data_IF_641005936118
#
_entry.id   IF_641005936118
#
_cell.length_a   1.000
_cell.length_b   1.000
_cell.length_c   1.000
_cell.angle_alpha   90.00
_cell.angle_beta   90.00
_cell.angle_gamma   90.00
#
_symmetry.space_group_name_H-M   'P 1'
#
loop_
_entity.id
_entity.type
_entity.pdbx_description
1 polymer ?
#
# COMPACT_ATOMS: atom_id res chain seq x y z
N UNK A 1 2.08 58.56 -18.58
CA UNK A 1 1.41 57.50 -18.60
C UNK A 1 2.16 56.09 -18.59
N UNK A 2 2.86 55.87 -18.98
CA UNK A 2 4.17 54.86 -19.01
C UNK A 2 3.91 54.03 -17.58
N UNK A 3 4.06 54.54 -16.17
CA UNK A 3 4.03 54.47 -15.06
C UNK A 3 2.60 53.71 -14.57
N UNK A 4 1.74 54.07 -14.87
CA UNK A 4 0.23 53.60 -14.79
C UNK A 4 -0.21 52.47 -15.58
N UNK A 5 0.64 52.35 -16.49
CA UNK A 5 0.50 51.01 -17.70
C UNK A 5 1.37 49.68 -17.43
N UNK A 6 2.28 50.06 -16.08
CA UNK A 6 2.84 48.93 -16.16
C UNK A 6 2.52 48.47 -14.46
N UNK A 7 2.04 49.14 -13.52
CA UNK A 7 1.16 49.14 -12.54
C UNK A 7 -0.26 48.25 -12.59
N UNK A 8 -0.86 48.54 -13.80
CA UNK A 8 -2.02 47.74 -14.46
C UNK A 8 -1.74 46.70 -14.76
N UNK A 9 -0.59 46.04 -15.16
CA UNK A 9 -0.38 44.84 -15.72
C UNK A 9 0.48 44.29 -14.60
N UNK A 10 1.04 44.85 -13.51
CA UNK A 10 1.20 44.03 -12.48
C UNK A 10 0.13 43.40 -12.31
N UNK A 11 -0.80 44.57 -11.50
CA UNK A 11 -2.34 44.12 -10.80
C UNK A 11 -3.38 42.52 -11.45
N UNK A 12 -3.21 42.74 -13.56
CA UNK A 12 -3.36 41.92 -13.69
C UNK A 12 -2.59 40.51 -13.74
N UNK A 13 -1.21 40.21 -14.01
CA UNK A 13 -0.56 39.35 -13.43
C UNK A 13 -0.77 38.73 -12.06
N UNK A 14 -1.28 39.38 -10.91
CA UNK A 14 -1.51 39.03 -9.59
C UNK A 14 -2.87 38.13 -9.54
N UNK A 15 -3.97 38.60 -10.68
CA UNK A 15 -5.30 38.11 -10.24
C UNK A 15 -5.42 36.93 -10.61
N UNK A 16 -4.06 36.30 -11.73
CA UNK A 16 -4.55 35.09 -12.44
C UNK A 16 -3.74 33.87 -11.81
N UNK A 17 -2.89 34.20 -10.60
CA UNK A 17 -2.13 33.53 -9.94
C UNK A 17 -3.22 32.54 -8.56
N UNK A 18 -4.19 33.36 -8.28
CA UNK A 18 -5.02 33.13 -7.56
C UNK A 18 -6.04 31.86 -7.55
N UNK A 19 -6.21 31.29 -8.90
CA UNK A 19 -6.48 29.96 -9.29
C UNK A 19 -5.87 28.93 -9.04
N UNK A 20 -5.15 29.26 -7.36
CA UNK A 20 -4.58 27.72 -6.81
C UNK A 20 -6.17 27.12 -6.72
N UNK A 21 -5.95 25.90 -7.84
CA UNK A 21 -6.75 24.65 -7.64
C UNK A 21 -5.93 24.00 -6.94
N UNK A 22 -6.64 23.84 -5.38
CA UNK A 22 -6.37 22.52 -4.36
C UNK A 22 -7.27 21.89 -4.83
N UNK A 23 -6.24 20.82 -5.57
CA UNK A 23 -6.54 19.49 -6.23
C UNK A 23 -6.03 19.03 -4.46
N UNK A 24 -7.52 18.65 -3.78
CA UNK A 24 -7.29 17.86 -2.95
C UNK A 24 -6.58 16.47 -3.34
N UNK A 25 -5.48 16.36 -2.83
CA UNK A 25 -4.72 14.67 -3.39
C UNK A 25 -5.33 14.38 -1.96
N UNK A 26 -6.59 13.43 -2.48
CA UNK A 26 -7.14 12.21 -1.81
C UNK A 26 -6.06 11.75 -1.21
N UNK A 27 -5.63 11.71 -0.23
CA UNK A 27 -5.25 10.78 0.71
C UNK A 27 -5.22 8.92 0.03
N UNK A 28 -4.61 8.48 -0.39
CA UNK A 28 -5.28 7.33 -1.00
C UNK A 28 -4.22 6.16 -0.23
N UNK A 29 -5.26 5.31 0.63
CA UNK A 29 -4.66 4.26 1.56
C UNK A 29 -4.22 3.84 0.65
N UNK A 30 -3.03 2.84 0.76
CA UNK A 30 -2.26 1.97 0.21
C UNK A 30 -1.95 0.58 1.14
N UNK A 31 -2.03 -0.22 0.47
CA UNK A 31 -1.51 -1.82 1.38
C UNK A 31 -0.62 -2.04 -0.21
N UNK A 32 0.74 -2.33 0.82
CA UNK A 32 1.91 -2.81 -0.10
C UNK A 32 1.99 -4.11 0.60
N UNK A 33 1.80 -5.22 -0.33
CA UNK A 33 2.03 -6.81 0.10
C UNK A 33 3.27 -7.19 -0.63
N UNK A 34 4.26 -8.09 -0.37
CA UNK A 34 5.10 -8.59 -0.59
C UNK A 34 5.25 -10.30 -0.88
N UNK A 35 5.22 -10.56 -2.37
CA UNK A 35 4.99 -12.01 -2.84
C UNK A 35 6.54 -12.56 -3.58
N UNK A 36 6.59 -13.87 -3.22
CA UNK A 36 7.75 -14.69 -4.35
C UNK A 36 7.12 -14.24 -6.16
N UNK A 37 7.72 -13.97 -6.34
CA UNK A 37 7.61 -14.44 -8.33
C UNK A 37 7.11 -15.21 -8.66
N UNK A 38 6.13 -15.60 -9.29
CA UNK A 38 5.50 -16.45 -9.75
C UNK A 38 3.54 -15.82 -10.31
N UNK A 39 3.31 -16.97 -11.08
CA UNK A 39 1.91 -16.40 -11.66
C UNK A 39 0.85 -16.32 -11.18
N UNK A 40 0.39 -16.79 -9.48
CA UNK A 40 -0.52 -16.47 -9.04
C UNK A 40 -0.20 -14.80 -8.27
N UNK A 41 0.93 -14.72 -8.40
CA UNK A 41 1.16 -12.99 -7.98
C UNK A 41 0.75 -11.69 -9.00
N UNK A 42 0.78 -12.21 -10.04
CA UNK A 42 0.48 -11.72 -11.26
C UNK A 42 -0.82 -11.28 -11.21
N UNK A 43 -1.66 -12.31 -11.05
CA UNK A 43 -3.06 -12.40 -11.01
C UNK A 43 -3.83 -11.95 -9.36
N UNK A 44 -2.74 -11.97 -8.24
CA UNK A 44 -3.35 -11.28 -6.91
C UNK A 44 -3.13 -10.15 -7.44
N UNK A 45 -2.02 -9.43 -8.17
CA UNK A 45 -2.04 -7.70 -8.68
C UNK A 45 -3.54 -7.48 -9.70
N UNK A 46 -3.92 -8.53 -10.21
CA UNK A 46 -5.21 -8.39 -10.87
C UNK A 46 -6.34 -8.13 -10.72
N UNK A 47 -6.46 -8.97 -9.45
CA UNK A 47 -7.61 -9.26 -8.61
C UNK A 47 -7.98 -8.03 -7.78
N UNK A 48 -6.99 -7.18 -7.10
CA UNK A 48 -6.92 -6.41 -6.60
C UNK A 48 -7.16 -4.63 -6.86
N UNK A 49 -7.41 -5.13 -8.25
CA UNK A 49 -8.07 -4.02 -9.10
C UNK A 49 -9.66 -3.97 -8.51
N UNK A 50 -10.46 -5.23 -8.17
CA UNK A 50 -11.62 -5.23 -7.70
C UNK A 50 -11.83 -4.65 -6.39
N UNK A 51 -11.22 -5.24 -5.21
CA UNK A 51 -11.06 -4.60 -4.23
C UNK A 51 -10.66 -3.50 -4.21
N UNK A 52 -9.79 -2.52 -5.00
CA UNK A 52 -9.22 -1.03 -5.02
C UNK A 52 -10.97 -0.26 -5.42
N UNK A 53 -11.49 -0.76 -6.32
CA UNK A 53 -12.58 -0.07 -7.21
C UNK A 53 -13.71 0.05 -6.17
N UNK A 54 -14.01 -1.05 -5.41
CA UNK A 54 -15.24 -1.08 -4.08
C UNK A 54 -14.55 -0.56 -3.05
N UNK A 55 -13.21 -0.55 -2.55
CA UNK A 55 -12.79 0.20 -1.58
C UNK A 55 -11.78 2.22 -1.81
N UNK A 56 -11.65 1.81 -2.49
CA UNK A 56 -10.85 3.26 -2.94
C UNK A 56 -9.20 2.74 -2.60
N UNK A 57 -8.95 1.97 -2.31
CA UNK A 57 -7.77 1.55 -1.39
C UNK A 57 -7.06 0.79 -2.49
N UNK A 58 -6.09 1.80 -2.85
CA UNK A 58 -4.54 1.01 -3.87
C UNK A 58 -3.81 -0.23 -3.03
N UNK A 59 -3.83 -1.01 -3.93
CA UNK A 59 -2.78 -2.47 -3.60
C UNK A 59 -1.46 -2.56 -4.71
N UNK A 60 -0.53 -2.75 -4.15
CA UNK A 60 0.73 -3.14 -4.65
C UNK A 60 1.35 -4.29 -3.97
N UNK A 61 1.53 -4.90 -5.46
CA UNK A 61 1.97 -6.53 -4.92
C UNK A 61 3.65 -6.64 -5.87
N UNK A 62 4.44 -6.05 -4.23
CA UNK A 62 6.02 -6.46 -4.73
C UNK A 62 6.11 -7.68 -4.97
N UNK A 63 7.09 -8.20 -6.12
CA UNK A 63 7.52 -9.69 -5.88
C UNK A 63 9.25 -9.64 -6.11
N UNK A 64 9.71 -10.61 -5.52
CA UNK A 64 10.80 -10.84 -4.99
C UNK A 64 10.85 -12.58 -6.01
N UNK A 65 12.22 -12.32 -6.81
CA UNK A 65 12.66 -13.48 -7.47
C UNK A 65 12.43 -14.76 -6.35
N UNK A 66 11.99 -16.25 -6.91
CA UNK A 66 12.22 -17.21 -5.68
C UNK A 66 13.52 -17.24 -4.97
N UNK A 67 14.32 -17.25 -5.36
CA UNK A 67 16.02 -17.45 -5.26
C UNK A 67 16.23 -16.81 -4.63
N UNK A 68 15.72 -15.45 -3.85
CA UNK A 68 16.11 -14.43 -2.87
C UNK A 68 14.50 -13.97 -1.56
N UNK A 69 13.32 -14.43 -2.26
CA UNK A 69 12.64 -14.06 -1.47
C UNK A 69 12.30 -14.82 -0.09
N UNK A 70 12.94 -15.84 0.47
CA UNK A 70 12.73 -15.76 1.57
C UNK A 70 14.09 -15.37 2.08
N UNK A 71 15.05 -15.01 1.81
CA UNK A 71 16.05 -14.33 2.83
C UNK A 71 15.10 -12.68 2.80
N UNK A 72 15.02 -12.36 2.05
CA UNK A 72 14.56 -10.88 1.67
C UNK A 72 13.47 -10.36 2.46
N UNK A 73 12.68 -11.55 2.66
CA UNK A 73 11.25 -10.86 3.44
C UNK A 73 11.57 -11.58 5.46
N UNK A 74 12.32 -12.52 5.56
CA UNK A 74 12.97 -12.72 6.74
C UNK A 74 13.77 -11.58 6.89
N UNK A 75 14.34 -10.91 6.06
CA UNK A 75 15.36 -9.98 7.13
C UNK A 75 14.34 -8.81 7.60
N UNK A 76 13.25 -8.42 6.72
CA UNK A 76 12.57 -7.62 7.35
C UNK A 76 11.64 -7.92 8.20
N UNK A 77 10.85 -9.16 8.56
CA UNK A 77 10.47 -9.58 9.65
C UNK A 77 10.95 -9.57 11.04
N UNK A 78 12.53 -10.06 10.61
CA UNK A 78 13.25 -9.65 12.08
C UNK A 78 13.06 -8.26 12.20
N UNK A 79 13.42 -7.52 11.74
CA UNK A 79 14.17 -5.97 11.63
C UNK A 79 12.29 -5.97 12.13
N UNK A 80 11.10 -5.85 11.99
CA UNK A 80 10.22 -5.05 12.49
C UNK A 80 9.65 -4.19 11.68
N UNK A 81 10.54 -4.09 10.35
CA UNK A 81 10.02 -3.26 9.16
C UNK A 81 8.93 -2.71 8.99
N UNK A 82 8.57 -1.90 8.69
CA UNK A 82 7.48 -0.92 7.88
C UNK A 82 7.53 -0.90 6.26
N UNK A 83 8.54 -1.91 5.92
CA UNK A 83 8.46 -2.19 4.30
C UNK A 83 7.26 -2.80 3.72
N UNK A 84 6.40 -3.24 4.22
CA UNK A 84 5.12 -4.10 3.44
C UNK A 84 4.15 -4.06 4.49
N UNK A 85 3.13 -4.38 4.43
CA UNK A 85 1.81 -4.21 5.06
C UNK A 85 1.61 -5.54 5.25
N UNK A 86 1.50 -6.73 4.51
CA UNK A 86 1.35 -7.80 4.28
C UNK A 86 2.70 -8.82 3.19
N UNK A 87 3.04 -9.65 4.03
CA UNK A 87 4.02 -10.87 3.47
C UNK A 87 3.59 -12.23 3.27
N UNK A 88 3.33 -12.63 1.67
CA UNK A 88 2.63 -13.83 1.48
C UNK A 88 3.70 -14.99 1.80
N UNK A 89 4.63 -15.11 3.10
CA UNK A 89 5.46 -15.71 3.65
C UNK A 89 5.83 -17.70 3.37
N UNK A 90 6.64 -18.02 3.05
CA UNK A 90 7.12 -19.34 3.19
C UNK A 90 6.56 -20.23 3.61
N UNK A 91 5.71 -21.58 3.53
CA UNK A 91 5.42 -22.45 4.71
C UNK A 91 6.50 -22.61 5.78
N UNK A 92 7.73 -23.07 5.43
CA UNK A 92 9.08 -23.58 5.96
C UNK A 92 9.17 -22.25 7.44
N UNK A 93 9.00 -21.48 7.42
CA UNK A 93 9.58 -20.42 8.06
C UNK A 93 8.35 -19.71 9.22
N UNK A 94 6.92 -20.41 9.17
CA UNK A 94 5.97 -19.91 9.69
C UNK A 94 6.24 -20.10 11.39
N UNK A 95 6.63 -21.45 11.36
CA UNK A 95 6.92 -22.00 13.00
C UNK A 95 7.89 -20.70 12.93
N UNK A 96 9.25 -20.58 12.96
CA UNK A 96 10.23 -19.68 13.16
C UNK A 96 9.54 -18.67 13.74
N UNK A 97 8.34 -18.09 12.72
CA UNK A 97 7.97 -16.46 13.13
C UNK A 97 6.90 -16.52 14.08
N UNK A 98 6.87 -17.54 13.92
CA UNK A 98 5.26 -17.73 15.34
C UNK A 98 6.01 -17.56 16.63
N UNK A 99 7.30 -17.94 16.73
CA UNK A 99 7.88 -18.27 17.91
C UNK A 99 8.92 -17.45 18.38
N UNK A 100 9.37 -16.05 17.12
CA UNK A 100 9.96 -15.22 17.24
C UNK A 100 8.67 -14.25 17.51
N UNK A 101 7.56 -14.16 17.43
CA UNK A 101 6.53 -12.92 17.64
C UNK A 101 6.69 -12.20 16.34
N UNK A 102 6.44 -12.47 15.18
CA UNK A 102 6.56 -11.66 14.14
C UNK A 102 5.35 -11.43 13.65
N UNK A 103 4.31 -12.58 13.86
CA UNK A 103 2.65 -12.73 13.37
C UNK A 103 1.45 -11.40 14.24
N UNK A 104 0.75 -11.30 13.52
CA UNK A 104 -0.14 -10.16 14.14
C UNK A 104 -1.50 -11.30 14.73
N UNK A 105 -1.93 -11.15 15.87
CA UNK A 105 -2.82 -12.12 16.29
C UNK A 105 -3.70 -12.13 16.11
N UNK A 106 -4.91 -12.50 15.25
CA UNK A 106 -5.70 -12.56 14.76
C UNK A 106 -6.74 -13.60 15.10
N UNK A 107 -6.35 -14.06 16.39
CA UNK A 107 -7.44 -15.00 16.88
C UNK A 107 -8.48 -15.14 17.34
N UNK A 108 -8.80 -13.90 17.94
CA UNK A 108 -9.82 -13.15 18.95
C UNK A 108 -10.57 -12.18 17.37
N UNK A 109 -10.11 -11.78 16.75
CA UNK A 109 -10.83 -10.95 15.74
C UNK A 109 -11.48 -12.12 14.68
N UNK A 110 -10.85 -12.90 14.24
CA UNK A 110 -11.54 -14.01 13.48
C UNK A 110 -12.81 -14.42 14.04
N UNK A 111 -12.96 -14.76 15.63
CA UNK A 111 -14.16 -15.17 16.30
C UNK A 111 -14.97 -14.45 16.43
N UNK A 112 -14.54 -13.25 16.79
CA UNK A 112 -15.71 -11.80 16.73
C UNK A 112 -16.36 -11.56 15.21
N UNK A 113 -15.50 -11.47 14.58
CA UNK A 113 -16.33 -11.86 13.34
C UNK A 113 -16.96 -12.61 12.75
N UNK A 114 -17.24 -13.89 13.35
CA UNK A 114 -17.40 -15.23 12.60
C UNK A 114 -16.43 -15.96 11.24
N UNK A 115 -15.35 -14.99 10.94
CA UNK A 115 -14.92 -15.60 10.38
C UNK A 115 -14.42 -17.03 10.62
N UNK A 116 -14.24 -17.80 11.22
CA UNK A 116 -14.40 -19.33 11.62
C UNK A 116 -15.71 -20.14 10.98
N UNK A 117 -16.18 -19.84 10.67
CA UNK A 117 -18.19 -20.15 10.18
C UNK A 117 -18.21 -20.37 9.28
N UNK A 118 -17.98 -19.21 8.50
CA UNK A 118 -18.42 -18.69 6.75
C UNK A 118 -17.07 -19.05 5.96
N UNK A 119 -16.43 -19.67 6.17
CA UNK A 119 -15.39 -19.98 4.59
C UNK A 119 -16.38 -21.40 4.60
N UNK A 120 -16.99 -20.88 3.07
CA UNK A 120 -17.73 -21.80 2.35
C UNK A 120 -17.46 -20.57 0.91
#
# INVERSE_FOLDING_TARGET
MRKVTVLALILTLLASGLAFAAASDEEVDVITLQWAQWAPADYLQQLSAGFTAETGIEVIVEQTPWETFVQKYNVEMIARSDAWDIIVGDSQDIGTMVEGGHYVELTDWVKANNVDKDFT
#
